data_IF_823289322724
#
_entry.id   IF_823289322724
#
_cell.length_a   1.000
_cell.length_b   1.000
_cell.length_c   1.000
_cell.angle_alpha   90.00
_cell.angle_beta   90.00
_cell.angle_gamma   90.00
#
_symmetry.space_group_name_H-M   'P 1'
#
loop_
_entity.id
_entity.type
_entity.pdbx_description
1 polymer ?
#
# COMPACT_ATOMS: atom_id res chain seq x y z
N UNK A 1 -8.18 20.69 -55.10
CA UNK A 1 -7.83 21.07 -53.45
C UNK A 1 -9.20 20.56 -52.58
N UNK A 2 -9.45 19.40 -52.49
CA UNK A 2 -10.49 18.46 -51.94
C UNK A 2 -10.56 18.18 -50.18
N UNK A 3 -10.25 19.31 -49.29
CA UNK A 3 -10.62 19.11 -48.13
C UNK A 3 -11.30 18.62 -47.72
N UNK A 4 -11.85 17.89 -47.37
CA UNK A 4 -12.92 17.17 -46.81
C UNK A 4 -12.52 17.28 -44.93
N UNK A 5 -13.01 18.21 -44.56
CA UNK A 5 -13.22 18.60 -43.04
C UNK A 5 -13.86 17.16 -42.14
N UNK A 6 -15.04 16.68 -43.09
CA UNK A 6 -15.84 15.86 -42.38
C UNK A 6 -14.73 14.48 -42.23
N UNK A 7 -13.91 13.99 -43.39
CA UNK A 7 -13.09 12.97 -42.69
C UNK A 7 -11.59 13.33 -42.31
N UNK A 8 -11.34 15.06 -42.13
CA UNK A 8 -10.31 15.19 -41.51
C UNK A 8 -10.74 15.19 -39.77
N UNK A 9 -11.71 15.08 -39.50
CA UNK A 9 -12.54 15.04 -37.99
C UNK A 9 -12.66 13.98 -37.42
N UNK A 10 -13.15 12.64 -38.66
CA UNK A 10 -13.19 11.59 -38.09
C UNK A 10 -11.65 10.93 -38.01
N UNK A 11 -10.70 11.23 -38.95
CA UNK A 11 -8.77 11.07 -38.60
C UNK A 11 -8.52 11.35 -37.01
N UNK A 12 -9.24 12.82 -36.91
CA UNK A 12 -8.49 13.22 -35.34
C UNK A 12 -9.41 12.49 -34.30
N UNK A 13 -10.78 12.17 -34.29
CA UNK A 13 -11.13 11.80 -33.53
C UNK A 13 -10.57 9.89 -33.07
N UNK A 14 -10.49 9.62 -34.41
CA UNK A 14 -9.46 8.44 -34.09
C UNK A 14 -8.09 8.33 -33.39
N UNK A 15 -7.08 9.19 -33.80
CA UNK A 15 -5.96 9.40 -33.05
C UNK A 15 -6.45 10.17 -31.55
N UNK A 16 -7.19 10.74 -30.97
CA UNK A 16 -7.82 10.78 -29.88
C UNK A 16 -8.04 9.59 -28.85
N UNK A 17 -9.09 8.88 -29.54
CA UNK A 17 -9.48 7.81 -29.31
C UNK A 17 -8.34 6.60 -28.40
N UNK A 18 -7.16 6.33 -29.64
CA UNK A 18 -6.41 5.77 -29.91
C UNK A 18 -5.25 6.31 -28.82
N UNK A 19 -4.82 7.42 -28.91
CA UNK A 19 -4.35 8.22 -27.67
C UNK A 19 -4.61 7.87 -26.18
N UNK A 20 -5.83 8.31 -26.40
CA UNK A 20 -6.30 7.95 -24.92
C UNK A 20 -6.13 6.26 -24.36
N UNK A 21 -6.76 5.23 -25.22
CA UNK A 21 -6.40 4.00 -24.90
C UNK A 21 -4.96 3.65 -24.80
N UNK A 22 -3.69 4.13 -25.45
CA UNK A 22 -2.92 4.02 -24.68
C UNK A 22 -2.06 4.29 -23.62
N UNK A 23 -2.51 5.90 -23.36
CA UNK A 23 -2.62 6.37 -21.74
C UNK A 23 -3.06 5.44 -20.77
N UNK A 24 -4.42 4.82 -20.86
CA UNK A 24 -5.19 3.95 -20.18
C UNK A 24 -4.21 2.58 -20.18
N UNK A 25 -3.09 2.02 -20.86
CA UNK A 25 -2.71 0.58 -21.49
C UNK A 25 -1.35 1.03 -20.31
N UNK A 26 -0.85 2.31 -20.35
CA UNK A 26 0.52 2.45 -20.03
C UNK A 26 0.16 2.96 -18.27
N UNK A 27 -0.60 3.68 -17.98
CA UNK A 27 -1.34 3.56 -16.21
C UNK A 27 -1.56 2.47 -15.75
N UNK A 28 -2.30 0.90 -16.18
CA UNK A 28 -2.19 0.00 -15.83
C UNK A 28 -1.46 -0.80 -15.68
N UNK A 29 -0.43 -0.74 -16.46
CA UNK A 29 0.72 -1.71 -16.63
C UNK A 29 1.76 -0.87 -15.63
N UNK A 30 1.80 0.34 -15.13
CA UNK A 30 2.31 1.01 -14.25
C UNK A 30 1.44 0.79 -12.49
N UNK A 31 0.66 0.43 -12.61
CA UNK A 31 -0.07 -0.04 -11.51
C UNK A 31 0.18 -1.02 -11.44
N UNK A 32 0.34 -2.42 -12.23
CA UNK A 32 0.37 -3.49 -12.35
C UNK A 32 1.60 -3.88 -11.49
N UNK A 33 2.97 -2.97 -11.65
CA UNK A 33 4.20 -2.91 -11.00
C UNK A 33 4.19 -3.00 -9.85
N UNK A 34 4.00 -1.63 -9.54
CA UNK A 34 3.00 -1.13 -8.03
C UNK A 34 2.72 -1.75 -7.18
N UNK A 35 1.56 -2.52 -7.46
CA UNK A 35 1.06 -4.00 -6.82
C UNK A 35 1.87 -4.76 -6.70
N UNK A 36 2.36 -5.36 -7.33
CA UNK A 36 3.61 -6.16 -7.49
C UNK A 36 4.51 -6.02 -6.21
N UNK A 37 4.87 -4.70 -6.06
CA UNK A 37 5.65 -4.49 -5.09
C UNK A 37 5.46 -4.56 -3.33
N UNK A 38 3.93 -4.52 -3.30
CA UNK A 38 3.02 -5.01 -2.22
C UNK A 38 2.76 -6.32 -1.99
N UNK A 39 2.94 -6.79 -3.15
CA UNK A 39 2.98 -8.74 -3.13
C UNK A 39 4.11 -9.18 -2.59
N UNK A 40 5.32 -8.29 -3.29
CA UNK A 40 6.62 -8.75 -2.75
C UNK A 40 6.71 -8.54 -1.14
N UNK A 41 6.65 -7.73 -0.76
CA UNK A 41 6.84 -7.40 0.29
C UNK A 41 5.93 -7.97 1.50
N UNK A 42 4.69 -8.56 0.99
CA UNK A 42 3.64 -9.22 1.73
C UNK A 42 4.43 -10.38 2.15
N UNK A 43 4.71 -11.13 1.00
CA UNK A 43 5.60 -12.40 0.55
C UNK A 43 6.77 -11.83 1.76
N UNK A 44 7.74 -11.39 1.88
CA UNK A 44 9.18 -11.11 2.17
C UNK A 44 8.68 -10.38 3.96
N UNK A 45 7.56 -9.89 4.30
CA UNK A 45 7.09 -9.96 5.59
C UNK A 45 6.71 -11.33 6.31
N UNK A 46 6.14 -12.46 5.19
CA UNK A 46 5.72 -13.75 5.73
C UNK A 46 6.69 -14.63 5.86
N UNK A 47 8.07 -14.03 5.51
CA UNK A 47 9.22 -15.11 5.15
C UNK A 47 9.73 -14.81 6.85
N UNK A 48 10.12 -13.13 7.14
CA UNK A 48 10.59 -13.09 8.02
C UNK A 48 9.71 -12.96 9.37
N UNK A 49 8.25 -12.55 9.26
CA UNK A 49 7.58 -12.98 10.51
C UNK A 49 7.80 -14.98 11.11
N UNK A 50 7.52 -15.48 9.60
CA UNK A 50 7.73 -16.85 10.17
C UNK A 50 8.79 -17.38 10.35
N UNK A 51 10.23 -16.45 10.03
CA UNK A 51 11.30 -17.05 11.54
C UNK A 51 11.32 -16.87 12.63
N UNK A 52 10.35 -15.56 13.18
CA UNK A 52 10.05 -15.20 14.15
C UNK A 52 9.50 -15.69 15.38
N UNK A 53 8.59 -17.24 14.30
CA UNK A 53 7.66 -18.12 14.86
C UNK A 53 6.33 -16.74 15.19
N UNK A 54 5.94 -15.91 14.42
CA UNK A 54 5.07 -15.31 14.28
C UNK A 54 4.00 -15.22 13.52
N UNK A 55 2.87 -15.85 13.46
CA UNK A 55 1.65 -16.14 12.68
C UNK A 55 0.79 -15.16 11.64
N UNK A 56 1.33 -14.72 10.45
CA UNK A 56 0.70 -13.66 9.67
C UNK A 56 -0.99 -13.70 8.83
N UNK A 57 -1.91 -13.08 9.21
CA UNK A 57 -3.12 -13.28 8.59
C UNK A 57 -2.95 -12.27 7.90
N UNK A 58 -3.87 -12.04 6.32
CA UNK A 58 -4.46 -11.57 5.68
C UNK A 58 -5.78 -10.85 5.13
N UNK A 59 -6.30 -9.54 5.39
CA UNK A 59 -7.46 -9.74 4.86
C UNK A 59 -7.22 -8.52 3.85
N UNK A 60 -8.30 -9.01 2.60
CA UNK A 60 -7.99 -8.01 1.34
C UNK A 60 -7.09 -8.34 0.22
N UNK A 61 -6.77 -7.55 -0.88
CA UNK A 61 -5.92 -8.38 -1.76
C UNK A 61 -5.07 -6.39 -1.85
N UNK A 62 -3.94 -6.66 -2.15
CA UNK A 62 -2.96 -5.15 -2.98
C UNK A 62 -4.12 -5.06 -3.77
N UNK A 63 -4.70 -5.24 -4.97
CA UNK A 63 -5.27 -4.78 -6.01
C UNK A 63 -6.77 -3.80 -5.39
N UNK A 64 -6.89 -3.54 -4.05
CA UNK A 64 -7.89 -2.65 -3.45
C UNK A 64 -7.40 -1.40 -3.31
N UNK A 65 -5.52 -1.32 -3.68
CA UNK A 65 -4.92 -0.19 -3.55
C UNK A 65 -4.79 0.56 -4.56
N UNK A 66 -4.23 1.86 -4.73
CA UNK A 66 -4.29 2.19 -6.14
C UNK A 66 -2.42 1.98 -6.22
N UNK A 67 -2.33 2.23 -7.30
CA UNK A 67 -0.56 2.45 -7.49
C UNK A 67 0.52 3.11 -6.36
N UNK A 68 -0.18 4.32 -6.25
CA UNK A 68 0.68 4.80 -5.36
C UNK A 68 0.18 4.62 -3.42
N UNK A 69 -0.95 4.59 -3.11
CA UNK A 69 -1.29 3.82 -2.07
C UNK A 69 -0.46 2.60 -1.82
N UNK A 70 -0.16 2.09 -3.03
CA UNK A 70 0.41 0.23 -2.35
C UNK A 70 1.97 0.36 -2.69
N UNK A 71 2.92 1.36 -2.95
CA UNK A 71 3.58 1.67 -2.72
C UNK A 71 4.00 2.45 -0.86
N UNK A 72 3.10 3.17 -0.70
CA UNK A 72 3.57 3.78 1.21
C UNK A 72 2.91 2.98 1.56
N UNK A 73 2.06 1.49 1.75
CA UNK A 73 1.64 0.67 2.20
C UNK A 73 2.88 -0.34 2.14
N UNK A 74 3.64 -0.72 1.53
CA UNK A 74 4.94 -1.72 0.93
C UNK A 74 6.08 -1.43 1.91
N UNK A 75 6.40 0.13 2.15
CA UNK A 75 7.28 0.80 3.15
C UNK A 75 6.34 0.93 4.40
N UNK A 76 5.49 1.05 5.11
CA UNK A 76 5.00 0.83 5.86
C UNK A 76 4.83 -0.16 6.46
N UNK A 77 4.22 -1.78 5.86
CA UNK A 77 4.53 -2.58 5.76
C UNK A 77 5.95 -3.42 6.32
N UNK A 78 7.08 -3.32 5.62
CA UNK A 78 8.47 -3.72 5.79
C UNK A 78 8.84 -3.18 7.32
N UNK A 79 8.37 -1.65 7.62
CA UNK A 79 8.72 -0.98 8.79
C UNK A 79 7.68 -1.20 9.73
N UNK A 80 6.77 -1.34 9.58
CA UNK A 80 5.78 -1.99 11.00
C UNK A 80 5.98 -3.60 10.96
N UNK A 81 6.20 -4.55 9.78
CA UNK A 81 6.95 -5.73 9.98
C UNK A 81 8.50 -5.89 11.14
N UNK A 82 9.51 -4.77 10.89
CA UNK A 82 10.44 -4.80 11.22
C UNK A 82 10.39 -4.30 12.80
N UNK A 83 9.35 -3.33 13.54
CA UNK A 83 9.32 -2.68 14.62
C UNK A 83 8.36 -4.38 15.48
N UNK A 84 7.22 -5.03 14.81
CA UNK A 84 7.14 -5.89 15.85
C UNK A 84 7.96 -6.87 16.12
N UNK A 85 9.12 -7.45 15.20
CA UNK A 85 9.75 -8.74 15.37
C UNK A 85 11.18 -7.95 15.97
N UNK A 86 11.32 -6.57 16.14
CA UNK A 86 12.10 -6.44 17.09
C UNK A 86 11.80 -5.78 18.93
N UNK A 87 10.56 -5.35 18.79
CA UNK A 87 9.93 -4.91 19.95
C UNK A 87 9.19 -5.36 20.20
N UNK A 88 7.76 -6.06 19.62
CA UNK A 88 6.86 -6.34 19.98
C UNK A 88 6.20 -7.72 21.02
N UNK A 89 7.50 -8.63 20.82
CA UNK A 89 7.69 -10.03 21.11
C UNK A 89 6.19 -10.67 20.87
N UNK A 90 5.61 -10.37 19.52
CA UNK A 90 4.20 -10.25 18.89
C UNK A 90 4.15 -12.12 18.65
N UNK A 91 2.68 -12.83 18.89
CA UNK A 91 2.52 -14.12 18.70
C UNK A 91 1.78 -14.03 16.92
N UNK A 92 1.21 -13.01 16.95
CA UNK A 92 0.31 -12.82 15.39
C UNK A 92 0.56 -11.33 15.16
N UNK A 93 0.39 -11.20 13.79
CA UNK A 93 0.10 -10.19 13.17
C UNK A 93 -1.08 -10.38 11.85
N UNK A 94 -2.10 -8.99 12.08
CA UNK A 94 -2.59 -9.01 11.33
C UNK A 94 -3.03 -8.00 10.03
N UNK A 95 -2.83 -8.18 8.71
CA UNK A 95 -2.69 -7.47 7.43
C UNK A 95 -4.14 -6.99 7.06
N UNK A 96 -4.79 -6.01 6.80
CA UNK A 96 -5.86 -5.46 6.48
C UNK A 96 -5.51 -4.79 5.40
N UNK A 97 -6.40 -5.20 3.89
CA UNK A 97 -5.93 -4.14 2.80
C UNK A 97 -7.76 -4.21 2.66
N UNK A 98 -7.94 -2.28 2.05
CA UNK A 98 -9.26 -2.44 1.56
C UNK A 98 -9.29 -1.20 0.69
N UNK A 99 -9.95 -0.78 -0.11
CA UNK A 99 -9.71 0.58 -1.06
C UNK A 99 -9.69 1.75 0.12
N UNK A 100 -8.37 2.40 -0.45
CA UNK A 100 -7.96 3.68 0.37
C UNK A 100 -7.71 3.33 1.70
N UNK A 101 -7.46 2.02 2.03
CA UNK A 101 -7.12 1.56 3.66
C UNK A 101 -5.97 0.71 3.77
N UNK A 102 -4.70 0.56 4.94
CA UNK A 102 -4.29 -0.32 4.82
C UNK A 102 -3.86 -0.48 6.24
N UNK A 103 -3.87 -1.77 7.20
CA UNK A 103 -3.39 -1.69 8.35
C UNK A 103 -3.02 -2.88 8.21
N UNK A 104 -2.30 -2.75 9.65
CA UNK A 104 -0.87 -4.21 10.33
C UNK A 104 -0.75 -3.73 11.90
N UNK A 105 -2.14 -4.67 12.48
CA UNK A 105 -1.79 -5.18 13.78
C UNK A 105 -1.19 -6.23 14.21
N UNK A 106 -0.64 -6.20 15.35
CA UNK A 106 0.29 -7.21 16.05
C UNK A 106 -0.31 -7.67 17.03
N UNK A 107 0.15 -8.24 17.83
CA UNK A 107 -0.92 -8.57 19.75
C UNK A 107 0.16 -8.60 20.84
N UNK A 108 1.64 -7.80 20.50
CA UNK A 108 2.14 -7.25 21.23
C UNK A 108 1.65 -6.44 22.43
N UNK A 109 2.41 -5.68 23.38
CA UNK A 109 2.22 -4.74 24.40
C UNK A 109 1.74 -3.52 24.29
N UNK A 110 1.64 -3.28 23.28
CA UNK A 110 1.04 -2.40 22.03
C UNK A 110 2.02 -0.70 21.82
N UNK A 111 1.81 0.21 21.72
CA UNK A 111 2.54 1.10 20.82
C UNK A 111 3.37 1.64 22.07
N UNK A 112 4.60 1.74 22.50
CA UNK A 112 5.34 2.30 23.18
C UNK A 112 5.33 3.93 23.64
N UNK A 113 5.22 4.40 24.80
CA UNK A 113 4.98 6.08 25.06
C UNK A 113 5.56 6.97 24.21
N UNK A 114 6.57 6.59 23.32
CA UNK A 114 7.80 7.50 22.49
C UNK A 114 7.61 6.97 20.87
N UNK A 115 7.34 8.01 20.31
CA UNK A 115 7.88 7.65 19.11
C UNK A 115 9.19 7.71 18.57
N UNK A 116 9.54 6.50 18.07
CA UNK A 116 11.02 6.24 17.69
C UNK A 116 10.85 6.89 16.42
N UNK A 117 12.43 7.01 15.71
CA UNK A 117 12.71 7.65 14.19
C UNK A 117 11.75 6.45 13.36
N UNK A 118 11.32 5.17 13.45
CA UNK A 118 10.56 4.23 12.53
C UNK A 118 9.30 4.70 12.60
N UNK A 119 8.62 5.10 13.49
CA UNK A 119 7.04 5.23 13.36
C UNK A 119 6.99 6.88 12.86
N UNK A 120 8.11 7.97 13.28
CA UNK A 120 8.18 9.17 12.53
C UNK A 120 8.47 8.83 11.26
N UNK A 121 9.11 7.97 10.27
CA UNK A 121 8.96 8.04 9.10
C UNK A 121 8.01 7.54 8.04
N UNK A 122 7.39 6.19 9.13
CA UNK A 122 5.93 6.12 8.13
C UNK A 122 4.95 7.67 8.68
N UNK A 123 4.84 8.07 9.61
CA UNK A 123 4.04 9.18 9.47
C UNK A 123 4.73 10.35 8.36
N UNK A 124 5.54 10.61 8.28
CA UNK A 124 6.39 11.51 7.07
C UNK A 124 6.19 11.27 5.82
N UNK A 125 6.17 9.47 5.78
CA UNK A 125 5.93 8.74 4.46
C UNK A 125 4.10 9.21 3.72
N UNK A 126 3.58 8.70 5.10
CA UNK A 126 2.25 8.64 4.92
C UNK A 126 1.65 10.20 4.28
N UNK A 127 2.03 11.07 5.14
CA UNK A 127 1.71 12.41 4.83
C UNK A 127 1.77 12.86 3.08
N UNK A 128 3.29 12.21 3.25
CA UNK A 128 3.83 12.58 1.41
C UNK A 128 2.88 11.98 0.53
N UNK A 129 2.32 11.32 1.07
CA UNK A 129 1.20 10.05 -0.08
C UNK A 129 -0.21 11.09 0.09
N UNK A 130 -0.59 11.73 0.93
CA UNK A 130 -1.55 12.40 1.18
C UNK A 130 -2.19 11.56 2.23
N UNK A 131 -1.63 10.44 2.79
CA UNK A 131 -2.91 9.70 3.43
C UNK A 131 -2.39 10.58 4.80
N UNK A 132 -3.80 10.14 5.73
CA UNK A 132 -3.77 10.17 7.34
C UNK A 132 -2.88 8.93 7.99
N UNK A 133 -2.40 8.80 8.86
CA UNK A 133 -1.48 7.85 9.79
C UNK A 133 -1.71 8.28 10.94
N UNK A 134 -2.12 6.86 11.59
CA UNK A 134 -2.11 6.32 12.86
C UNK A 134 -1.53 4.99 13.46
N UNK A 135 -0.85 5.76 14.93
CA UNK A 135 -0.47 4.11 15.81
C UNK A 135 -1.21 4.58 16.72
N UNK A 136 -1.85 3.21 17.09
CA UNK A 136 -2.75 3.08 18.39
C UNK A 136 -2.45 1.98 19.10
N UNK A 137 -3.07 1.53 20.14
CA UNK A 137 -3.04 -0.20 20.39
C UNK A 137 -4.42 -0.44 19.58
N UNK A 138 -4.09 -1.48 19.68
CA UNK A 138 -5.36 -2.95 18.73
C UNK A 138 -6.42 -2.79 19.52
N UNK A 139 -7.80 -3.04 19.21
CA UNK A 139 -8.83 -3.09 19.65
C UNK A 139 -8.69 -4.40 20.82
N UNK A 140 -8.18 -5.45 20.06
CA UNK A 140 -7.90 -6.67 21.04
C UNK A 140 -6.35 -6.86 21.78
N UNK A 141 -5.58 -5.64 21.51
CA UNK A 141 -4.63 -5.56 22.45
C UNK A 141 -3.31 -5.19 21.10
N UNK A 142 -1.92 -5.25 21.35
CA UNK A 142 -1.33 -5.03 20.47
C UNK A 142 -0.97 -3.71 19.72
N UNK A 143 -0.17 -3.65 18.72
CA UNK A 143 -0.28 -2.68 18.27
C UNK A 143 -0.92 -2.13 16.65
N UNK A 144 -1.60 -1.14 16.38
CA UNK A 144 -2.25 -0.96 15.16
C UNK A 144 -1.27 0.27 14.24
N UNK A 145 -0.91 -0.33 13.42
CA UNK A 145 0.10 0.86 12.22
C UNK A 145 -1.35 0.85 11.27
N UNK A 146 -1.95 1.99 10.86
CA UNK A 146 -2.75 2.47 9.89
C UNK A 146 -2.50 3.39 9.45
N UNK A 147 -2.80 3.53 7.82
CA UNK A 147 -3.04 4.90 6.66
C UNK A 147 -4.91 4.20 6.36
N UNK A 148 -4.92 5.82 5.61
CA UNK A 148 -6.60 5.84 5.45
C UNK A 148 -6.09 7.06 4.13
N UNK A 149 -6.66 6.88 2.80
CA UNK A 149 -5.99 8.01 1.59
C UNK A 149 -7.59 8.62 1.92
#
# INVERSE_FOLDING_TARGET
MDTDPERAKAELADIEALTAEAIAGVRSTVAGARATTLVEQLASSRDALQAGEVALTIEGTPGALSAAQALTAAWILREATTNTLRHASASRVEVQIAPGRFAMIDDGPGPGTREGNGIRGMRERASASGASFVVAPGESGGTRVEVTW
#
